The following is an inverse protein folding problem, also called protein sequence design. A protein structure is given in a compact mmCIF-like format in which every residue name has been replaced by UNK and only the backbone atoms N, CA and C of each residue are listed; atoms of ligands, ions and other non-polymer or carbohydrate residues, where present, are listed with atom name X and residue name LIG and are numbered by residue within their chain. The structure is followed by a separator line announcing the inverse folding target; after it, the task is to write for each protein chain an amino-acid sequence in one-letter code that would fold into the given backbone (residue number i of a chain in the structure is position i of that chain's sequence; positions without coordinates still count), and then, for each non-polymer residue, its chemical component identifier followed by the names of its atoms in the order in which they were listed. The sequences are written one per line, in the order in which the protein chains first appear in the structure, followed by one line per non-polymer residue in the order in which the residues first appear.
data_IF_853575816093
#
_entry.id   IF_853575816093
#
_cell.length_a   1.000
_cell.length_b   1.000
_cell.length_c   1.000
_cell.angle_alpha   90.00
_cell.angle_beta   90.00
_cell.angle_gamma   90.00
#
_symmetry.space_group_name_H-M   'P 1'
#
loop_
_entity.id
_entity.type
_entity.pdbx_description
1 polymer ?
#
# COMPACT_ATOMS: atom_id res chain seq x y z
N UNK A 1 -28.19 -11.15 -43.24
CA UNK A 1 -26.73 -10.66 -42.70
C UNK A 1 -25.50 -11.55 -43.44
N UNK A 2 -24.78 -10.86 -43.51
CA UNK A 2 -23.28 -10.96 -44.68
C UNK A 2 -22.29 -11.93 -43.58
N UNK A 3 -21.78 -12.64 -43.99
CA UNK A 3 -20.60 -13.44 -43.28
C UNK A 3 -19.99 -12.44 -43.34
N UNK A 4 -19.66 -12.16 -43.97
CA UNK A 4 -18.14 -10.52 -43.95
C UNK A 4 -18.45 -9.69 -42.83
N UNK A 5 -19.79 -9.08 -42.76
CA UNK A 5 -20.55 -8.36 -41.78
C UNK A 5 -19.79 -8.99 -40.52
N UNK A 6 -20.34 -10.04 -40.12
CA UNK A 6 -20.03 -10.42 -38.92
C UNK A 6 -18.56 -10.18 -38.55
N UNK A 7 -17.99 -10.78 -39.61
CA UNK A 7 -16.29 -11.04 -39.25
C UNK A 7 -15.72 -9.69 -39.07
N UNK A 8 -16.32 -8.67 -39.70
CA UNK A 8 -16.04 -7.11 -39.68
C UNK A 8 -16.38 -6.52 -37.78
N UNK A 9 -17.63 -7.36 -37.62
CA UNK A 9 -18.17 -6.40 -36.29
C UNK A 9 -17.14 -7.39 -35.08
N UNK A 10 -17.31 -9.01 -35.47
CA UNK A 10 -16.54 -9.17 -34.04
C UNK A 10 -14.97 -8.91 -33.88
N UNK A 11 -14.43 -8.91 -35.52
CA UNK A 11 -13.03 -8.06 -34.97
C UNK A 11 -13.17 -6.31 -34.50
N UNK A 12 -13.77 -5.75 -34.77
CA UNK A 12 -13.90 -4.32 -33.60
C UNK A 12 -14.24 -4.95 -32.13
N UNK A 13 -15.11 -5.41 -31.95
CA UNK A 13 -15.36 -6.08 -30.75
C UNK A 13 -14.00 -6.57 -29.70
N UNK A 14 -13.23 -7.36 -30.71
CA UNK A 14 -11.46 -7.60 -30.09
C UNK A 14 -11.16 -6.67 -29.96
N UNK A 15 -10.75 -5.84 -31.01
CA UNK A 15 -10.22 -4.71 -31.07
C UNK A 15 -10.36 -3.86 -29.93
N UNK A 16 -11.73 -3.60 -29.46
CA UNK A 16 -12.46 -2.80 -28.63
C UNK A 16 -11.87 -3.55 -26.93
N UNK A 17 -11.87 -4.71 -26.92
CA UNK A 17 -12.10 -5.57 -26.14
C UNK A 17 -10.67 -5.06 -25.29
N UNK A 18 -9.60 -5.37 -26.55
CA UNK A 18 -8.03 -5.62 -25.89
C UNK A 18 -7.97 -4.67 -25.82
N UNK A 19 -8.25 -2.72 -25.97
CA UNK A 19 -8.13 -1.75 -25.48
C UNK A 19 -8.60 -1.51 -24.31
N UNK A 20 -9.62 -2.07 -24.18
CA UNK A 20 -10.30 -1.83 -22.32
C UNK A 20 -9.52 -2.08 -21.71
N UNK A 21 -9.27 -3.85 -22.08
CA UNK A 21 -8.12 -4.55 -21.07
C UNK A 21 -6.42 -3.42 -21.03
N UNK A 22 -5.95 -2.98 -21.76
CA UNK A 22 -5.09 -2.33 -21.82
C UNK A 22 -5.22 -0.56 -21.03
N UNK A 23 -6.22 -0.17 -21.34
CA UNK A 23 -6.75 0.76 -20.53
C UNK A 23 -6.78 0.42 -18.84
N UNK A 24 -7.07 -0.34 -18.87
CA UNK A 24 -7.66 -1.22 -17.16
C UNK A 24 -6.01 -1.17 -16.71
N UNK A 25 -5.13 -2.02 -17.50
CA UNK A 25 -4.13 -2.34 -16.83
C UNK A 25 -3.03 -1.28 -17.09
N UNK A 26 -3.46 -0.12 -17.57
CA UNK A 26 -2.66 0.54 -17.59
C UNK A 26 -2.89 1.72 -16.33
N UNK A 27 -4.00 1.92 -16.06
CA UNK A 27 -4.84 2.30 -15.22
C UNK A 27 -4.20 1.93 -13.58
N UNK A 28 -4.01 0.52 -12.91
CA UNK A 28 -3.69 -0.10 -11.99
C UNK A 28 -1.88 0.13 -11.80
N UNK A 29 -1.24 -0.12 -12.92
CA UNK A 29 -0.11 0.04 -13.43
C UNK A 29 0.29 1.90 -12.69
N UNK A 30 -0.60 2.85 -13.59
CA UNK A 30 -0.33 3.99 -12.75
C UNK A 30 -0.43 4.21 -11.52
N UNK A 31 -1.70 3.92 -10.46
CA UNK A 31 -2.25 4.04 -9.62
C UNK A 31 -1.06 3.15 -8.11
N UNK A 32 -1.13 2.30 -9.16
CA UNK A 32 0.36 1.25 -8.12
C UNK A 32 1.63 1.92 -7.91
N UNK A 33 1.77 2.55 -8.85
CA UNK A 33 3.05 3.59 -9.07
C UNK A 33 2.85 4.80 -7.91
N UNK A 34 1.86 5.93 -8.00
CA UNK A 34 1.64 6.49 -6.92
C UNK A 34 1.41 5.87 -5.84
N UNK A 35 1.09 5.10 -5.50
CA UNK A 35 0.74 4.61 -3.99
C UNK A 35 2.50 4.37 -3.26
N UNK A 36 3.59 3.54 -4.37
CA UNK A 36 4.59 3.20 -3.87
C UNK A 36 5.22 4.59 -3.90
N UNK A 37 5.26 5.83 -4.47
CA UNK A 37 5.89 6.84 -4.14
C UNK A 37 5.20 7.70 -3.43
N UNK A 38 4.01 7.46 -2.64
CA UNK A 38 3.25 8.11 -1.99
C UNK A 38 3.71 7.50 -0.44
N UNK A 39 4.02 5.95 -0.62
CA UNK A 39 4.50 5.09 0.84
C UNK A 39 5.70 5.84 0.84
N UNK A 40 6.88 5.53 -0.06
CA UNK A 40 8.26 6.02 -0.57
C UNK A 40 8.43 7.79 0.39
N UNK A 41 7.57 8.87 0.47
CA UNK A 41 7.19 9.95 0.25
C UNK A 41 6.79 9.59 2.28
N UNK A 42 5.77 9.07 2.40
CA UNK A 42 5.52 9.17 3.57
C UNK A 42 6.43 8.59 4.89
N UNK A 43 7.06 7.57 4.49
CA UNK A 43 8.00 6.78 4.90
C UNK A 43 9.62 7.65 5.42
N UNK A 44 9.86 8.43 4.04
CA UNK A 44 10.98 9.31 4.47
C UNK A 44 12.21 9.06 4.61
N UNK A 45 12.84 9.50 5.63
CA UNK A 45 13.97 8.97 6.54
C UNK A 45 13.86 7.55 6.80
N UNK A 46 13.01 7.01 7.41
CA UNK A 46 12.87 5.97 7.57
C UNK A 46 12.63 4.50 6.56
N UNK A 47 12.77 4.72 5.34
CA UNK A 47 12.23 4.24 4.14
C UNK A 47 13.38 3.21 4.11
N UNK A 48 13.24 1.90 3.90
CA UNK A 48 14.30 0.99 4.10
C UNK A 48 13.94 -0.12 3.02
N UNK A 49 14.43 0.31 1.99
CA UNK A 49 14.45 -0.20 0.79
C UNK A 49 14.85 -2.17 0.27
N UNK A 50 15.77 -2.56 1.59
CA UNK A 50 15.80 -4.15 1.93
C UNK A 50 15.39 -4.06 2.87
N UNK A 51 14.03 -3.66 3.47
CA UNK A 51 13.08 -4.35 4.28
C UNK A 51 12.36 -5.78 4.14
N UNK A 52 11.98 -6.95 5.16
CA UNK A 52 11.27 -7.68 4.94
C UNK A 52 10.39 -7.44 3.82
N UNK A 53 9.34 -6.65 4.17
CA UNK A 53 8.33 -6.29 3.28
C UNK A 53 8.40 -6.38 1.54
N UNK A 54 9.58 -6.08 1.27
CA UNK A 54 10.11 -6.68 -0.46
C UNK A 54 10.63 -8.20 -0.54
N UNK A 55 10.20 -9.45 0.52
CA UNK A 55 10.48 -10.62 0.05
C UNK A 55 9.05 -11.14 0.23
N UNK A 56 8.25 -10.21 0.22
CA UNK A 56 6.91 -10.72 0.33
C UNK A 56 6.32 -10.77 -1.06
N UNK A 57 5.93 -12.41 -1.57
CA UNK A 57 5.69 -12.22 -2.97
C UNK A 57 3.53 -12.11 -2.71
N UNK A 58 3.48 -10.83 -3.43
CA UNK A 58 2.17 -10.34 -3.19
C UNK A 58 0.58 -10.74 -4.79
N UNK A 59 1.74 -11.70 -5.77
CA UNK A 59 1.32 -11.80 -6.78
C UNK A 59 1.39 -10.97 -7.85
N UNK A 60 0.57 -11.14 -8.90
CA UNK A 60 0.88 -10.73 -10.08
C UNK A 60 0.55 -9.19 -9.96
N UNK A 61 -0.78 -8.96 -9.65
CA UNK A 61 -1.23 -7.39 -9.49
C UNK A 61 -1.24 -6.68 -7.88
N UNK A 62 -0.87 -7.89 -6.63
CA UNK A 62 -0.27 -7.23 -5.13
C UNK A 62 1.42 -6.89 -5.51
N UNK A 63 1.94 -6.97 -6.42
CA UNK A 63 3.56 -6.66 -6.45
C UNK A 63 3.31 -5.24 -7.16
N UNK A 64 2.44 -4.96 -8.04
CA UNK A 64 2.56 -4.00 -8.77
C UNK A 64 2.07 -2.59 -7.65
N UNK A 65 0.69 -2.75 -6.62
CA UNK A 65 0.45 -1.53 -6.08
C UNK A 65 0.83 -1.59 -4.69
N UNK A 66 1.15 -2.64 -3.95
CA UNK A 66 1.95 -2.56 -2.34
C UNK A 66 3.33 -2.29 -2.52
N UNK A 67 3.01 -1.41 -1.77
CA UNK A 67 4.64 -0.71 -1.81
C UNK A 67 5.15 -1.55 -0.79
N UNK A 68 7.16 -1.53 -1.09
CA UNK A 68 7.88 -2.12 -0.59
C UNK A 68 8.90 -1.44 0.22
N UNK A 69 9.55 -2.31 0.98
CA UNK A 69 10.77 -1.44 1.54
C UNK A 69 10.30 -1.00 2.72
N UNK A 70 9.21 -0.31 2.73
CA UNK A 70 8.87 0.12 4.64
C UNK A 70 7.84 -0.64 5.64
N UNK A 71 8.22 -0.60 6.67
CA UNK A 71 6.98 -0.95 7.48
C UNK A 71 5.61 -0.90 7.16
N UNK A 72 4.91 -1.95 7.34
CA UNK A 72 4.17 -2.15 6.87
C UNK A 72 2.76 -3.16 7.83
N UNK A 73 1.52 -2.82 8.13
CA UNK A 73 0.17 -3.20 9.26
C UNK A 73 -1.27 -3.36 8.33
N UNK A 74 -1.79 -4.57 9.22
CA UNK A 74 -3.14 -4.65 8.47
C UNK A 74 -3.62 -3.42 8.62
N UNK A 75 -4.64 -2.74 7.84
CA UNK A 75 -5.51 -1.45 8.03
C UNK A 75 -6.26 -2.51 9.26
N UNK A 76 -6.56 -3.71 9.78
CA UNK A 76 -7.61 -3.90 10.84
C UNK A 76 -7.27 -3.63 12.08
N UNK A 77 -5.72 -3.84 11.88
CA UNK A 77 -4.77 -3.64 13.49
C UNK A 77 -4.73 -2.38 13.87
N UNK A 78 -4.49 -1.77 12.67
CA UNK A 78 -4.55 0.21 13.13
C UNK A 78 -5.79 0.90 13.08
N UNK A 79 -7.00 -0.02 13.20
CA UNK A 79 -8.30 0.93 13.30
C UNK A 79 -8.94 1.42 12.75
N UNK A 80 -8.02 2.57 12.01
CA UNK A 80 -8.04 3.31 11.04
C UNK A 80 -8.32 3.96 9.89
N UNK A 81 -8.15 2.80 9.09
CA UNK A 81 -8.32 2.88 7.60
C UNK A 81 -9.56 2.16 7.08
N UNK A 82 -10.83 2.31 7.38
CA UNK A 82 -12.12 1.39 7.01
C UNK A 82 -11.98 1.16 5.44
N UNK A 83 -11.66 2.52 4.78
CA UNK A 83 -11.97 2.43 3.58
C UNK A 83 -10.96 2.06 2.68
N UNK A 84 -9.61 1.63 2.96
CA UNK A 84 -8.71 0.69 2.40
C UNK A 84 -8.74 0.22 1.49
N UNK A 85 -8.73 -0.20 0.44
CA UNK A 85 -9.32 -1.43 -0.05
C UNK A 85 -7.68 -2.51 -0.22
N UNK A 86 -6.98 -2.17 0.28
CA UNK A 86 -5.59 -3.06 0.09
C UNK A 86 -5.73 -3.77 1.67
N UNK A 87 -4.70 -4.78 1.69
CA UNK A 87 -4.48 -5.99 2.50
C UNK A 87 -3.58 -5.33 3.59
N UNK A 88 -3.42 -4.54 3.22
CA UNK A 88 -1.62 -3.92 4.31
C UNK A 88 -1.15 -2.21 4.39
N UNK A 89 -0.71 -1.56 4.86
CA UNK A 89 -1.08 -0.04 4.33
C UNK A 89 0.56 0.30 5.23
N UNK A 90 0.80 1.33 4.45
CA UNK A 90 2.47 1.77 5.32
C UNK A 90 2.42 1.78 6.40
N UNK A 91 2.95 2.31 7.78
CA UNK A 91 3.04 2.30 8.81
C UNK A 91 4.54 3.08 9.06
N UNK A 92 4.63 4.14 10.08
CA UNK A 92 5.86 4.77 10.32
C UNK A 92 5.08 5.26 11.83
N UNK A 93 6.79 5.24 13.06
CA UNK A 93 7.19 5.87 13.76
C UNK A 93 7.07 7.54 13.97
N UNK A 94 5.79 8.28 14.23
CA UNK A 94 5.78 9.88 14.32
C UNK A 94 6.87 10.46 15.57
N UNK A 95 7.36 11.55 15.44
CA UNK A 95 8.57 11.76 16.65
C UNK A 95 7.29 12.10 17.88
N UNK A 96 6.04 12.12 18.04
CA UNK A 96 5.38 11.85 18.98
C UNK A 96 4.88 10.75 19.70
N UNK A 97 6.18 9.56 18.79
CA UNK A 97 5.89 8.18 19.75
C UNK A 97 4.78 7.31 19.28
N UNK A 98 3.99 8.60 18.70
CA UNK A 98 2.31 7.30 17.84
C UNK A 98 3.09 7.15 16.48
N UNK A 99 1.71 6.04 16.20
CA UNK A 99 2.00 4.85 14.76
C UNK A 99 1.01 5.92 13.67
N UNK A 100 1.46 5.90 12.90
CA UNK A 100 1.10 6.64 11.97
C UNK A 100 0.89 6.20 10.49
N UNK A 101 -0.55 5.43 9.78
CA UNK A 101 -0.59 4.91 8.82
C UNK A 101 -0.74 5.54 7.61
N UNK A 102 -0.57 5.07 6.49
CA UNK A 102 -1.17 5.41 4.89
C UNK A 102 -2.22 4.85 4.70
N UNK A 103 -3.41 5.42 4.96
CA UNK A 103 -5.16 5.05 4.37
C UNK A 103 -5.25 5.57 2.95
N UNK A 104 -5.89 4.56 2.21
CA UNK A 104 -6.41 4.54 0.78
C UNK A 104 -5.48 4.74 -0.04
N UNK A 105 -5.97 5.21 -1.39
CA UNK A 105 -5.29 4.85 -2.28
C UNK A 105 -5.33 5.90 -3.75
N UNK A 106 -4.32 6.86 -3.48
CA UNK A 106 -4.00 7.94 -4.82
C UNK A 106 -4.08 9.51 -4.06
N UNK A 107 -4.98 9.91 -4.97
CA UNK A 107 -5.34 10.95 -4.60
C UNK A 107 -6.13 11.32 -2.96
N UNK A 108 -6.77 10.15 -2.67
CA UNK A 108 -7.43 9.83 -1.12
C UNK A 108 -6.54 9.03 -0.15
N UNK A 109 -5.31 9.16 -0.63
CA UNK A 109 -4.18 8.32 0.32
C UNK A 109 -4.03 9.83 1.36
N UNK A 110 -4.26 9.22 2.62
CA UNK A 110 -4.30 10.25 4.00
C UNK A 110 -3.16 9.54 5.00
N UNK A 111 -2.67 10.56 5.42
CA UNK A 111 -1.72 10.06 7.00
C UNK A 111 -3.37 9.76 8.20
N UNK A 112 -2.89 8.84 9.15
CA UNK A 112 -3.97 8.94 9.84
C UNK A 112 -2.65 8.23 11.15
N UNK A 113 -2.83 8.70 12.54
CA UNK A 113 -2.23 8.16 13.59
C UNK A 113 -3.37 7.56 14.36
N UNK A 114 -2.83 6.50 15.31
CA UNK A 114 -3.52 5.55 16.50
C UNK A 114 -2.32 5.34 16.98
N UNK A 115 -2.97 4.96 18.29
CA UNK A 115 -2.42 4.60 19.27
C UNK A 115 -2.03 3.14 19.30
N UNK A 116 -1.15 2.60 20.31
CA UNK A 116 -0.32 1.54 20.40
C UNK A 116 -1.56 0.71 21.34
N UNK A 117 -1.72 1.54 21.95
CA UNK A 117 -2.37 0.65 23.84
C UNK A 117 -3.77 0.47 22.97
N UNK A 118 -4.64 1.36 22.20
CA UNK A 118 -5.90 0.63 21.55
C UNK A 118 -5.66 -0.33 21.26
N UNK A 119 -4.79 -0.85 20.53
CA UNK A 119 -4.74 -2.42 19.97
C UNK A 119 -5.45 -3.63 20.78
N UNK A 120 -6.43 -4.34 20.69
CA UNK A 120 -6.82 -5.10 21.31
C UNK A 120 -6.20 -6.87 21.67
N UNK A 121 -5.34 -6.71 20.52
CA UNK A 121 -4.22 -8.20 20.59
C UNK A 121 -2.88 -7.65 21.38
N UNK A 122 -2.69 -8.37 22.49
CA UNK A 122 -1.79 -8.03 23.51
C UNK A 122 -0.15 -8.63 22.91
N UNK A 123 -0.38 -9.51 22.48
CA UNK A 123 1.01 -10.11 21.50
C UNK A 123 1.35 -8.04 20.38
N UNK A 124 0.40 -8.30 19.64
CA UNK A 124 0.70 -7.40 18.47
C UNK A 124 0.74 -5.88 19.21
N UNK A 125 0.67 -5.64 20.35
CA UNK A 125 0.57 -4.32 21.09
C UNK A 125 2.24 -4.25 21.47
N UNK A 126 2.27 -5.05 22.21
CA UNK A 126 3.71 -5.47 22.73
C UNK A 126 4.57 -5.50 21.87
N UNK A 127 4.70 -6.31 20.39
CA UNK A 127 5.66 -6.17 19.33
C UNK A 127 5.48 -5.18 18.91
N UNK A 128 4.67 -4.27 18.68
CA UNK A 128 4.85 -2.37 17.72
C UNK A 128 5.20 -1.41 18.93
N UNK A 129 5.12 -2.48 20.79
CA UNK A 129 5.65 -1.27 21.58
C UNK A 129 7.28 -0.91 21.58
N UNK A 130 7.74 -2.27 21.48
CA UNK A 130 9.10 -2.70 21.11
C UNK A 130 9.83 -2.29 19.77
N UNK A 131 9.12 -2.32 19.08
CA UNK A 131 9.49 -2.12 17.66
C UNK A 131 9.61 0.07 17.27
N UNK A 132 8.40 0.21 18.05
CA UNK A 132 8.07 1.39 18.08
C UNK A 132 9.54 2.25 19.39
N UNK A 133 9.65 1.83 20.49
CA UNK A 133 10.36 2.59 21.27
C UNK A 133 12.14 1.97 20.74
N UNK A 134 12.38 1.28 20.09
CA UNK A 134 13.90 0.76 19.41
C UNK A 134 14.17 1.97 18.49
N UNK A 135 13.36 2.39 17.28
CA UNK A 135 12.98 3.39 16.15
C UNK A 135 13.17 4.92 17.10
N UNK A 136 12.38 4.48 18.33
CA UNK A 136 12.22 6.29 18.76
C UNK A 136 13.62 6.55 19.40
N UNK A 137 14.09 5.54 20.21
CA UNK A 137 15.54 5.39 20.69
C UNK A 137 16.69 6.27 19.92
N UNK A 138 16.67 5.55 18.79
CA UNK A 138 17.66 5.77 17.07
C UNK A 138 17.57 7.16 17.10
N UNK A 139 16.59 7.61 16.61
CA UNK A 139 15.10 8.76 16.18
C UNK A 139 16.12 9.26 17.28
N UNK A 140 16.35 9.60 18.57
CA UNK A 140 16.70 10.49 19.72
C UNK A 140 17.79 10.66 20.09
N UNK A 141 18.97 9.69 19.69
CA UNK A 141 20.20 9.41 20.00
C UNK A 141 20.76 9.82 18.69
N UNK A 142 20.15 10.29 17.68
CA UNK A 142 20.96 10.92 15.93
C UNK A 142 22.09 10.21 15.68
N UNK A 143 21.56 8.69 15.11
CA UNK A 143 22.29 7.70 14.46
C UNK A 143 22.24 8.19 13.08
#
# INVERSE_FOLDING_TARGET
MSLSFIARVLRQLAIMFVLSVLIVAGYIYYAGKQHQQAAINFWGEQYQPDAISTQIDWGFIGNWVIPRGGPIISPGIAGVCPNTPLPVVPLKIGPDGRGYVLCGIGSEAVSTSFDVNDIQDEEIRNTLKTMFEEEFEKTVKGE
#
